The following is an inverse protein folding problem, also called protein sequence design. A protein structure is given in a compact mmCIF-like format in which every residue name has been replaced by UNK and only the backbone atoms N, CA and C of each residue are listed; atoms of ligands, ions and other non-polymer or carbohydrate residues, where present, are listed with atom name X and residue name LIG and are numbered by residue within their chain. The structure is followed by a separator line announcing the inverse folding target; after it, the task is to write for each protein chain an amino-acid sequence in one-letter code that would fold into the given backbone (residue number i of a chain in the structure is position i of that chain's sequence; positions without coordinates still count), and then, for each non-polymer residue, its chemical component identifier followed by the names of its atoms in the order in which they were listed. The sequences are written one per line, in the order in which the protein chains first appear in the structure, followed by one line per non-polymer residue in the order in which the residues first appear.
data_IF_000723752475
#
_entry.id   IF_000723752475
#
_cell.length_a   1.000
_cell.length_b   1.000
_cell.length_c   1.000
_cell.angle_alpha   90.00
_cell.angle_beta   90.00
_cell.angle_gamma   90.00
#
_symmetry.space_group_name_H-M   'P 1'
#
loop_
_entity.id
_entity.type
_entity.pdbx_description
1 polymer ?
#
# COMPACT_ATOMS: atom_id res chain seq x y z
N UNK A 1 17.92 -8.14 -97.88
CA UNK A 1 19.59 -8.60 -96.92
C UNK A 1 19.27 -7.49 -96.63
N UNK A 2 18.95 -7.04 -95.07
CA UNK A 2 19.26 -6.24 -94.19
C UNK A 2 20.42 -7.14 -93.53
N UNK A 3 20.96 -5.83 -93.26
CA UNK A 3 22.32 -6.50 -92.47
C UNK A 3 22.06 -5.26 -91.01
N UNK A 4 22.02 -6.41 -89.64
CA UNK A 4 21.58 -5.92 -89.05
C UNK A 4 23.16 -5.79 -88.31
N UNK A 5 23.24 -4.43 -87.96
CA UNK A 5 24.91 -4.07 -88.16
C UNK A 5 24.48 -4.39 -86.13
N UNK A 6 25.32 -4.96 -85.82
CA UNK A 6 25.66 -5.20 -84.75
C UNK A 6 26.41 -4.39 -83.73
N UNK A 7 26.03 -3.42 -82.98
CA UNK A 7 26.56 -2.49 -82.44
C UNK A 7 27.32 -3.35 -81.31
N UNK A 8 28.76 -3.59 -81.10
CA UNK A 8 29.74 -3.63 -80.50
C UNK A 8 29.79 -2.79 -79.82
N UNK A 9 29.52 -3.77 -78.48
CA UNK A 9 29.50 -3.22 -76.59
C UNK A 9 31.06 -3.41 -76.85
N UNK A 10 31.42 -2.28 -77.68
CA UNK A 10 32.75 -1.47 -77.16
C UNK A 10 33.07 -0.87 -75.64
N UNK A 11 33.65 -1.70 -74.55
CA UNK A 11 34.38 -1.25 -74.08
C UNK A 11 33.68 0.14 -73.28
N UNK A 12 32.59 0.34 -72.45
CA UNK A 12 32.60 1.22 -71.56
C UNK A 12 34.31 1.26 -70.81
N UNK A 13 34.70 2.51 -70.73
CA UNK A 13 36.32 2.63 -69.97
C UNK A 13 35.83 2.23 -68.36
N UNK A 14 36.49 1.31 -68.08
CA UNK A 14 36.56 0.23 -66.80
C UNK A 14 36.69 1.90 -65.49
N UNK A 15 36.68 3.12 -66.01
CA UNK A 15 36.95 3.94 -64.83
C UNK A 15 35.12 4.27 -64.76
N UNK A 16 34.47 4.37 -65.69
CA UNK A 16 33.22 4.61 -65.63
C UNK A 16 31.84 3.43 -64.95
N UNK A 17 32.90 2.35 -65.02
CA UNK A 17 32.10 1.34 -64.02
C UNK A 17 32.40 1.54 -62.58
N UNK A 18 33.66 1.96 -62.57
CA UNK A 18 34.61 2.13 -61.67
C UNK A 18 33.35 3.43 -60.31
N UNK A 19 33.52 4.28 -60.92
CA UNK A 19 32.58 5.38 -60.92
C UNK A 19 31.29 5.50 -60.28
N UNK A 20 30.29 4.60 -60.76
CA UNK A 20 29.03 4.05 -61.11
C UNK A 20 29.09 3.39 -60.03
N UNK A 21 30.09 2.56 -59.26
CA UNK A 21 29.51 1.72 -58.42
C UNK A 21 30.14 2.11 -56.86
N UNK A 22 31.31 3.09 -57.17
CA UNK A 22 31.50 4.43 -55.97
C UNK A 22 30.59 4.75 -55.75
N UNK A 23 29.64 5.70 -56.65
CA UNK A 23 28.37 6.09 -56.95
C UNK A 23 27.20 5.75 -56.00
N UNK A 24 27.07 4.03 -56.29
CA UNK A 24 25.99 3.45 -56.47
C UNK A 24 25.72 3.07 -54.58
N UNK A 25 27.59 2.61 -53.76
CA UNK A 25 27.61 2.44 -52.85
C UNK A 25 27.53 3.61 -51.69
N UNK A 26 27.68 4.86 -52.24
CA UNK A 26 27.36 6.33 -51.44
C UNK A 26 26.03 6.38 -51.27
N UNK A 27 25.31 6.16 -52.01
CA UNK A 27 24.02 6.17 -52.13
C UNK A 27 23.30 5.86 -51.23
N UNK A 28 23.65 3.81 -51.32
CA UNK A 28 23.28 3.24 -50.27
C UNK A 28 23.80 3.14 -49.02
N UNK A 29 24.72 3.89 -48.23
CA UNK A 29 25.28 4.14 -47.20
C UNK A 29 24.88 5.34 -46.18
N UNK A 30 24.49 6.67 -47.50
CA UNK A 30 23.41 7.29 -47.43
C UNK A 30 22.11 7.30 -46.90
N UNK A 31 21.52 6.24 -47.57
CA UNK A 31 20.45 5.77 -47.33
C UNK A 31 20.43 4.92 -46.08
N UNK A 32 21.38 4.02 -45.92
CA UNK A 32 21.61 3.03 -44.81
C UNK A 32 21.77 3.84 -43.41
N UNK A 33 22.41 5.05 -43.56
CA UNK A 33 22.56 5.90 -42.38
C UNK A 33 21.12 6.65 -42.00
N UNK A 34 20.36 6.84 -43.07
CA UNK A 34 19.12 7.85 -42.73
C UNK A 34 17.81 6.59 -42.45
N UNK A 35 17.90 5.37 -42.78
CA UNK A 35 16.84 4.26 -42.54
C UNK A 35 17.29 4.15 -41.07
N UNK A 36 18.53 4.07 -40.50
CA UNK A 36 19.26 3.52 -39.56
C UNK A 36 19.04 4.95 -38.49
N UNK A 37 19.38 5.63 -39.38
CA UNK A 37 18.68 7.28 -37.98
C UNK A 37 17.31 7.68 -37.88
N UNK A 38 16.31 7.02 -38.83
CA UNK A 38 14.62 7.24 -38.37
C UNK A 38 14.54 6.03 -37.33
N UNK A 39 14.95 4.55 -38.02
CA UNK A 39 14.65 3.76 -37.01
C UNK A 39 15.08 3.93 -35.40
N UNK A 40 16.62 4.57 -35.15
CA UNK A 40 16.63 4.78 -33.93
C UNK A 40 16.16 5.40 -33.32
N UNK A 41 15.53 7.07 -33.98
CA UNK A 41 14.74 7.96 -33.79
C UNK A 41 13.29 7.27 -33.34
N UNK A 42 12.96 6.84 -33.97
CA UNK A 42 11.70 5.84 -33.94
C UNK A 42 11.71 5.42 -32.12
N UNK A 43 12.38 4.18 -31.90
CA UNK A 43 12.67 3.44 -30.83
C UNK A 43 12.94 4.22 -29.74
N UNK A 44 13.89 5.34 -29.83
CA UNK A 44 14.27 6.35 -28.70
C UNK A 44 12.46 7.02 -28.19
N UNK A 45 11.81 7.70 -29.42
CA UNK A 45 10.34 7.81 -29.02
C UNK A 45 9.31 7.04 -28.38
N UNK A 46 9.74 5.86 -28.75
CA UNK A 46 8.86 4.77 -28.09
C UNK A 46 8.95 4.19 -26.82
N UNK A 47 10.43 4.43 -26.68
CA UNK A 47 11.18 4.09 -24.97
C UNK A 47 10.65 5.36 -24.18
N UNK A 48 10.87 6.55 -25.08
CA UNK A 48 10.52 7.65 -23.92
C UNK A 48 9.06 7.89 -23.56
N UNK A 49 8.40 7.66 -24.77
CA UNK A 49 6.52 7.44 -24.15
C UNK A 49 6.28 6.56 -23.22
N UNK A 50 7.40 4.84 -23.24
CA UNK A 50 7.34 4.00 -22.02
C UNK A 50 7.89 4.24 -20.80
N UNK A 51 8.74 5.16 -20.57
CA UNK A 51 9.05 5.67 -19.42
C UNK A 51 8.15 6.74 -18.77
N UNK A 52 7.46 7.89 -19.53
CA UNK A 52 6.72 8.40 -19.41
C UNK A 52 5.50 8.19 -18.83
N UNK A 53 4.65 6.91 -19.57
CA UNK A 53 3.04 5.71 -19.24
C UNK A 53 3.68 5.31 -17.43
N UNK A 54 5.01 4.60 -17.91
CA UNK A 54 5.81 3.77 -16.61
C UNK A 54 5.42 4.91 -15.22
N UNK A 55 6.07 6.54 -15.17
CA UNK A 55 6.24 7.25 -14.75
C UNK A 55 4.69 7.80 -14.24
N UNK A 56 3.78 7.90 -14.87
CA UNK A 56 2.45 8.08 -14.53
C UNK A 56 1.52 7.56 -13.81
N UNK A 57 1.76 6.28 -14.24
CA UNK A 57 1.37 5.22 -13.39
C UNK A 57 1.97 5.01 -12.11
N UNK A 58 2.96 4.88 -12.08
CA UNK A 58 3.38 4.54 -10.81
C UNK A 58 2.84 6.18 -9.91
N UNK A 59 3.04 7.46 -10.19
CA UNK A 59 2.27 8.35 -9.51
C UNK A 59 1.07 8.39 -9.36
N UNK A 60 0.43 7.68 -9.86
CA UNK A 60 -1.11 7.58 -9.62
C UNK A 60 -1.25 6.65 -8.55
N UNK A 61 -0.89 5.36 -8.81
CA UNK A 61 -0.35 4.38 -7.87
C UNK A 61 0.15 5.09 -6.56
N UNK A 62 0.59 5.68 -6.51
CA UNK A 62 0.81 6.69 -5.16
C UNK A 62 -0.06 7.52 -4.73
N UNK A 63 -0.73 7.99 -5.52
CA UNK A 63 -1.83 9.07 -5.09
C UNK A 63 -2.70 8.17 -4.48
N UNK A 64 -3.23 7.09 -5.01
CA UNK A 64 -3.91 6.20 -4.57
C UNK A 64 -4.31 5.29 -3.39
N UNK A 65 -2.71 5.14 -3.35
CA UNK A 65 -1.82 4.78 -1.62
C UNK A 65 -2.30 5.79 -0.86
N UNK A 66 -1.67 6.57 -1.63
CA UNK A 66 -1.89 7.84 -0.02
C UNK A 66 -3.32 7.81 0.20
N UNK A 67 -4.47 7.96 -0.55
CA UNK A 67 -5.67 8.22 -0.56
C UNK A 67 -6.25 7.02 0.48
N UNK A 68 -5.80 6.01 0.02
CA UNK A 68 -5.75 4.61 1.53
C UNK A 68 -5.38 4.53 2.14
N UNK A 69 -4.46 5.47 2.44
CA UNK A 69 -3.58 5.55 4.35
C UNK A 69 -5.13 6.46 4.95
N UNK A 70 -5.33 7.35 4.00
CA UNK A 70 -6.70 7.90 5.58
C UNK A 70 -7.88 7.34 4.86
N UNK A 71 -8.14 6.62 5.61
CA UNK A 71 -9.89 5.98 5.67
C UNK A 71 -11.18 6.93 5.09
N UNK A 72 -11.38 7.90 4.15
CA UNK A 72 -12.43 8.95 4.15
C UNK A 72 -13.32 8.70 5.11
N UNK A 73 -13.90 7.42 5.25
CA UNK A 73 -14.83 7.19 6.21
C UNK A 73 -14.96 7.49 7.45
N UNK A 74 -13.51 7.43 8.33
CA UNK A 74 -13.09 7.51 9.24
C UNK A 74 -13.53 8.99 9.48
N UNK A 75 -12.88 10.07 8.65
CA UNK A 75 -12.25 11.57 8.33
C UNK A 75 -13.86 11.84 8.65
N UNK A 76 -14.95 11.59 7.78
CA UNK A 76 -16.08 12.03 7.58
C UNK A 76 -16.77 12.25 8.86
N UNK A 77 -16.76 10.84 9.38
CA UNK A 77 -17.70 10.39 10.52
C UNK A 77 -16.73 11.10 11.68
N UNK A 78 -15.75 11.20 11.98
CA UNK A 78 -14.96 12.22 12.90
C UNK A 78 -15.17 13.71 12.52
N UNK A 79 -15.35 14.07 11.30
CA UNK A 79 -15.48 15.52 11.36
C UNK A 79 -17.96 15.41 11.80
N UNK A 80 -18.60 14.33 11.01
CA UNK A 80 -19.88 14.29 11.85
C UNK A 80 -19.90 14.91 13.70
N UNK A 81 -19.14 14.14 13.84
CA UNK A 81 -19.24 13.66 15.38
C UNK A 81 -18.62 15.09 16.35
N UNK A 82 -17.42 15.54 15.61
CA UNK A 82 -17.36 16.76 16.04
C UNK A 82 -17.99 18.17 15.73
N UNK A 83 -19.15 17.94 14.56
CA UNK A 83 -20.19 19.00 14.51
C UNK A 83 -21.19 18.76 15.26
N UNK A 84 -21.80 17.45 15.73
CA UNK A 84 -22.52 16.83 16.92
C UNK A 84 -22.05 17.89 18.33
N UNK A 85 -20.82 17.41 18.53
CA UNK A 85 -20.43 17.91 20.05
C UNK A 85 -20.57 19.91 19.76
N UNK A 86 -20.28 20.22 19.08
CA UNK A 86 -20.08 21.90 18.82
C UNK A 86 -21.68 22.18 18.97
N UNK A 87 -22.71 21.43 17.93
CA UNK A 87 -23.74 21.92 18.11
C UNK A 87 -24.71 21.70 19.82
N UNK A 88 -24.09 20.65 20.38
CA UNK A 88 -24.38 20.26 22.00
C UNK A 88 -23.52 21.19 22.95
N UNK A 89 -23.17 22.16 22.45
CA UNK A 89 -22.40 23.07 23.28
C UNK A 89 -21.20 22.24 24.21
N UNK A 90 -20.47 21.51 23.38
CA UNK A 90 -19.36 20.61 24.13
C UNK A 90 -18.09 21.23 23.46
N UNK A 91 -17.66 22.54 23.62
CA UNK A 91 -16.96 23.03 22.62
C UNK A 91 -15.39 22.19 23.35
N UNK A 92 -14.85 21.90 24.32
CA UNK A 92 -13.29 21.97 25.06
C UNK A 92 -13.73 20.00 24.52
N UNK A 93 -14.78 19.65 24.30
CA UNK A 93 -14.03 18.47 24.25
C UNK A 93 -14.17 18.21 22.45
N UNK A 94 -15.23 18.78 21.52
CA UNK A 94 -14.72 19.20 20.33
C UNK A 94 -13.43 19.75 19.37
N UNK A 95 -13.05 20.72 20.40
CA UNK A 95 -11.23 20.74 20.00
C UNK A 95 -10.57 20.12 20.70
N UNK A 96 -10.71 18.72 21.86
CA UNK A 96 -9.63 17.76 21.78
C UNK A 96 -10.11 16.45 20.88
N UNK A 97 -10.73 16.59 20.23
CA UNK A 97 -11.40 15.86 19.18
C UNK A 97 -10.68 16.28 17.84
N UNK A 98 -10.39 17.65 17.57
CA UNK A 98 -9.88 18.26 15.97
C UNK A 98 -8.36 17.97 16.28
N UNK A 99 -7.80 18.37 17.53
CA UNK A 99 -6.40 18.03 18.29
C UNK A 99 -6.30 16.72 17.80
N UNK A 100 -6.38 15.57 18.77
CA UNK A 100 -6.23 14.05 18.42
C UNK A 100 -6.40 13.65 16.99
N UNK A 101 -7.47 14.18 15.97
CA UNK A 101 -7.62 14.12 14.99
C UNK A 101 -5.68 14.14 14.12
N UNK A 102 -5.61 15.80 14.50
CA UNK A 102 -4.78 16.33 13.75
C UNK A 102 -3.39 15.39 14.02
N UNK A 103 -3.22 15.10 15.33
CA UNK A 103 -1.83 14.33 15.90
C UNK A 103 -2.00 12.71 14.83
N UNK A 104 -3.44 12.24 14.81
CA UNK A 104 -3.51 10.99 14.44
C UNK A 104 -3.22 10.79 12.79
N UNK A 105 -3.36 11.95 12.14
CA UNK A 105 -3.18 12.41 10.53
C UNK A 105 -2.01 12.86 10.32
N UNK A 106 -1.28 13.31 10.99
CA UNK A 106 0.19 13.70 11.03
C UNK A 106 1.19 11.98 11.25
N UNK A 107 0.55 11.70 12.23
CA UNK A 107 1.23 10.29 12.17
C UNK A 107 1.14 9.49 10.68
N UNK A 108 -0.12 8.89 10.79
CA UNK A 108 -0.11 8.32 9.84
C UNK A 108 0.23 8.83 7.80
N UNK A 109 0.50 10.35 8.08
CA UNK A 109 1.39 10.54 7.18
C UNK A 109 2.55 10.54 7.12
N UNK A 110 2.60 11.20 8.04
CA UNK A 110 4.59 10.27 8.23
C UNK A 110 5.21 9.50 7.92
N UNK A 111 4.41 8.40 8.33
CA UNK A 111 5.20 6.84 8.75
C UNK A 111 5.13 6.53 7.19
N UNK A 112 5.82 5.87 6.72
CA UNK A 112 5.78 4.54 5.77
C UNK A 112 5.45 3.66 6.01
N UNK A 113 4.56 2.54 5.49
CA UNK A 113 4.26 1.18 6.06
C UNK A 113 5.04 -0.05 6.24
N UNK A 114 6.19 0.04 5.06
CA UNK A 114 7.38 -0.62 5.19
C UNK A 114 8.57 -0.32 6.38
N UNK A 115 8.36 0.76 7.02
CA UNK A 115 8.78 0.87 8.16
C UNK A 115 8.57 0.25 9.34
N UNK A 116 9.47 -0.56 10.41
CA UNK A 116 9.15 -1.14 11.59
C UNK A 116 9.16 -0.18 12.52
N UNK A 117 8.28 -0.01 13.40
CA UNK A 117 8.10 0.86 14.62
C UNK A 117 8.47 -0.06 15.87
N UNK A 118 8.40 0.31 17.12
CA UNK A 118 8.16 -0.15 18.38
C UNK A 118 6.88 -0.44 18.65
N UNK A 119 6.35 -1.76 19.49
CA UNK A 119 5.13 -1.85 19.58
C UNK A 119 4.09 -0.78 20.25
N UNK A 120 5.38 -0.25 21.26
CA UNK A 120 4.89 1.01 21.93
C UNK A 120 4.32 2.73 21.43
N UNK A 121 5.02 2.53 19.86
CA UNK A 121 4.46 4.04 18.89
C UNK A 121 3.20 3.46 18.10
N UNK A 122 3.37 1.99 18.06
CA UNK A 122 2.17 1.55 17.26
C UNK A 122 0.55 1.53 18.36
N UNK A 123 1.07 1.55 19.67
CA UNK A 123 -0.02 1.53 20.64
C UNK A 123 -0.41 2.83 20.69
N UNK A 124 0.76 3.61 20.55
CA UNK A 124 0.25 5.07 21.07
C UNK A 124 -0.68 5.69 20.05
N UNK A 125 -0.01 5.06 18.54
CA UNK A 125 -0.92 5.63 17.51
C UNK A 125 -2.24 5.13 17.65
N UNK A 126 -2.24 3.67 18.15
CA UNK A 126 -3.83 3.12 18.28
C UNK A 126 -4.92 3.72 18.71
N UNK A 127 -4.18 4.44 19.96
CA UNK A 127 -4.74 5.03 20.90
C UNK A 127 -5.40 6.64 20.75
N UNK A 128 -4.49 7.21 19.68
CA UNK A 128 -4.53 8.53 18.87
C UNK A 128 -6.62 8.06 18.28
N UNK A 129 -6.26 7.10 17.40
CA UNK A 129 -7.87 6.54 16.50
C UNK A 129 -8.45 6.28 17.53
N UNK A 130 -8.17 5.63 18.38
CA UNK A 130 -9.64 4.66 19.14
C UNK A 130 -9.99 6.17 20.63
N UNK A 131 -9.38 6.94 20.44
CA UNK A 131 -9.44 8.20 21.04
C UNK A 131 -10.75 9.01 20.53
N UNK A 132 -10.71 9.15 18.75
CA UNK A 132 -11.63 9.34 18.12
C UNK A 132 -12.80 8.61 18.18
N UNK A 133 -12.68 7.40 17.54
CA UNK A 133 -13.70 6.05 17.81
C UNK A 133 -14.66 6.61 19.11
N UNK A 134 -13.95 6.60 20.28
CA UNK A 134 -15.10 6.92 21.41
C UNK A 134 -15.87 7.81 21.47
N UNK A 135 -15.22 9.39 20.90
CA UNK A 135 -15.98 10.17 20.69
C UNK A 135 -17.48 9.89 19.87
N UNK A 136 -17.54 8.90 18.96
CA UNK A 136 -18.59 8.41 18.54
C UNK A 136 -19.61 7.57 18.84
N UNK A 137 -18.86 6.35 19.12
CA UNK A 137 -19.39 5.06 20.25
C UNK A 137 -19.57 5.50 21.85
N UNK A 138 -18.98 6.68 22.25
CA UNK A 138 -19.23 6.36 23.55
C UNK A 138 -18.98 5.13 24.46
N UNK A 139 -19.82 5.14 25.65
CA UNK A 139 -20.08 3.97 26.13
C UNK A 139 -20.19 2.23 25.65
N UNK A 140 -20.44 2.60 24.16
CA UNK A 140 -20.75 1.58 23.37
C UNK A 140 -19.16 0.75 23.07
N UNK A 141 -18.41 1.08 23.13
CA UNK A 141 -17.05 1.08 22.80
C UNK A 141 -16.69 0.75 24.19
N UNK A 142 -15.57 -0.70 24.55
CA UNK A 142 -15.06 -0.79 25.35
C UNK A 142 -13.87 -1.53 25.39
N UNK A 143 -12.54 -0.82 25.44
CA UNK A 143 -11.33 -1.14 25.09
C UNK A 143 -10.63 -2.26 26.45
N UNK A 144 -10.20 -3.48 25.86
CA UNK A 144 -9.48 -4.00 26.89
C UNK A 144 -8.46 -4.33 26.24
N UNK A 145 -6.64 -4.08 26.67
CA UNK A 145 -5.64 -4.40 26.58
C UNK A 145 -4.61 -5.23 27.72
N UNK A 146 -4.19 -6.13 26.81
CA UNK A 146 -3.59 -7.22 27.98
C UNK A 146 -2.21 -7.59 27.29
N UNK A 147 -1.28 -5.99 27.63
CA UNK A 147 0.27 -6.03 26.86
C UNK A 147 1.57 -6.56 27.84
N UNK A 148 2.03 -7.38 27.17
CA UNK A 148 2.98 -7.41 28.20
C UNK A 148 4.15 -6.66 27.82
N UNK A 149 4.74 -6.08 29.46
CA UNK A 149 6.10 -4.92 28.98
C UNK A 149 7.10 -5.08 28.32
N UNK A 150 7.17 -6.55 28.57
CA UNK A 150 8.59 -7.00 27.82
C UNK A 150 8.54 -7.10 26.33
N UNK A 151 7.06 -6.70 25.80
CA UNK A 151 7.67 -6.65 24.09
C UNK A 151 7.10 -5.25 23.78
N UNK A 152 7.08 -4.34 24.65
CA UNK A 152 6.79 -2.74 24.01
C UNK A 152 7.70 -2.38 23.35
N UNK A 153 8.93 -3.16 23.75
CA UNK A 153 10.00 -2.70 22.25
C UNK A 153 10.15 -3.37 21.43
N UNK A 154 9.07 -4.25 20.65
CA UNK A 154 9.38 -4.98 19.87
C UNK A 154 9.09 -4.55 18.43
N UNK A 155 9.60 -4.47 17.65
CA UNK A 155 9.70 -3.76 15.89
C UNK A 155 8.18 -4.77 15.34
N UNK A 156 7.51 -3.93 15.04
CA UNK A 156 6.37 -4.36 14.63
C UNK A 156 6.23 -3.35 12.80
N UNK A 157 5.33 -3.56 11.75
CA UNK A 157 5.17 -3.33 10.81
C UNK A 157 4.45 -1.58 11.13
N UNK A 158 4.62 -1.03 10.79
CA UNK A 158 3.86 0.72 10.93
C UNK A 158 2.38 -0.09 10.39
N UNK A 159 1.19 0.56 11.43
CA UNK A 159 -0.26 0.63 11.20
C UNK A 159 -0.84 -0.64 11.07
N UNK A 160 0.27 -1.97 12.07
CA UNK A 160 -0.12 -3.03 11.62
C UNK A 160 -1.73 -3.77 12.48
N UNK A 161 -1.87 -3.06 13.43
CA UNK A 161 -3.06 -3.16 14.26
C UNK A 161 -3.96 -2.45 13.89
N UNK A 162 -4.30 -1.21 13.34
CA UNK A 162 -4.94 -0.66 12.87
C UNK A 162 -6.42 -1.07 12.11
N UNK A 163 -5.89 -1.87 11.38
CA UNK A 163 -7.08 -2.23 9.99
C UNK A 163 -7.39 -3.61 10.49
N UNK A 164 -6.82 -4.14 11.90
CA UNK A 164 -7.48 -5.48 12.10
C UNK A 164 -8.94 -5.13 13.21
N UNK A 165 -7.96 -3.35 14.00
CA UNK A 165 -8.53 -2.72 14.82
C UNK A 165 -9.99 -2.14 13.96
N UNK A 166 -10.36 -1.47 13.29
CA UNK A 166 -10.79 -1.25 11.95
C UNK A 166 -11.96 -2.07 11.66
N UNK A 167 -11.96 -3.01 11.57
CA UNK A 167 -12.57 -3.77 10.87
C UNK A 167 -13.69 -5.13 12.54
N UNK A 168 -13.17 -4.97 13.39
CA UNK A 168 -13.63 -5.27 14.54
C UNK A 168 -14.60 -4.09 14.84
N UNK A 169 -14.23 -2.50 14.74
CA UNK A 169 -15.52 -1.45 15.17
C UNK A 169 -16.19 -1.74 14.13
N UNK A 170 -15.89 -1.63 12.80
CA UNK A 170 -16.90 -1.66 11.68
C UNK A 170 -17.74 -3.30 11.73
N UNK A 171 -17.63 -4.04 12.01
CA UNK A 171 -18.41 -5.57 12.12
C UNK A 171 -19.01 -5.88 13.32
N UNK A 172 -18.17 -5.57 14.40
CA UNK A 172 -18.70 -6.02 15.81
C UNK A 172 -19.15 -4.83 16.61
N UNK A 173 -19.14 -3.65 16.85
CA UNK A 173 -19.41 -2.76 17.43
C UNK A 173 -20.41 -1.44 16.72
N UNK A 174 -19.92 -1.27 15.51
CA UNK A 174 -21.28 -0.37 14.97
C UNK A 174 -22.12 -0.37 14.61
N UNK A 175 -22.37 -1.94 14.47
CA UNK A 175 -24.30 -2.62 13.53
C UNK A 175 -24.61 -2.85 15.28
N UNK A 176 -24.40 -2.69 16.40
CA UNK A 176 -24.85 -3.17 17.51
C UNK A 176 -25.07 -2.53 18.62
N UNK A 177 -26.55 -2.26 18.85
CA UNK A 177 -26.79 -0.71 19.41
C UNK A 177 -26.40 -0.57 21.14
N UNK A 178 -26.09 -1.95 21.80
CA UNK A 178 -24.84 -2.12 22.77
C UNK A 178 -23.92 -2.03 22.28
N UNK A 179 -23.42 -1.79 21.59
CA UNK A 179 -22.30 -1.29 21.72
C UNK A 179 -20.84 -3.05 21.33
N UNK A 180 -20.14 -3.00 21.63
CA UNK A 180 -18.76 -4.04 21.79
C UNK A 180 -17.88 -4.37 22.76
N UNK A 181 -17.30 -5.26 22.68
CA UNK A 181 -15.48 -5.09 23.79
C UNK A 181 -14.25 -5.11 22.63
N UNK A 182 -13.55 -4.96 22.21
CA UNK A 182 -12.42 -4.85 22.03
C UNK A 182 -11.33 -5.35 22.85
N UNK A 183 -10.68 -6.45 22.72
CA UNK A 183 -9.50 -6.85 23.40
C UNK A 183 -8.43 -6.76 22.50
N UNK A 184 -7.41 -6.11 23.17
CA UNK A 184 -5.60 -6.08 22.55
C UNK A 184 -4.69 -6.72 23.32
N UNK A 185 -4.16 -8.18 22.56
CA UNK A 185 -3.03 -8.58 23.54
C UNK A 185 -1.89 -8.69 22.70
N UNK A 186 -0.74 -8.66 23.39
CA UNK A 186 0.64 -8.67 22.65
C UNK A 186 1.73 -9.14 23.57
N UNK A 187 1.93 -10.65 23.53
CA UNK A 187 3.14 -11.70 24.19
C UNK A 187 3.96 -11.99 23.42
N UNK A 188 5.11 -11.93 23.99
CA UNK A 188 6.64 -13.18 23.27
C UNK A 188 5.94 -14.55 23.59
N UNK A 189 5.91 -15.54 22.67
CA UNK A 189 5.79 -16.94 22.49
C UNK A 189 6.94 -17.01 22.03
N UNK A 190 8.01 -18.20 22.21
CA UNK A 190 8.70 -18.97 21.89
C UNK A 190 9.83 -18.34 20.53
N UNK A 191 10.04 -16.76 20.83
CA UNK A 191 11.00 -16.26 20.15
C UNK A 191 10.08 -14.91 19.54
N UNK A 192 8.55 -15.72 19.33
CA UNK A 192 8.13 -14.67 18.44
C UNK A 192 6.80 -14.20 18.84
N UNK A 193 6.59 -12.88 18.49
CA UNK A 193 5.70 -11.86 19.15
C UNK A 193 4.54 -12.24 18.36
N UNK A 194 3.17 -12.49 19.37
CA UNK A 194 1.80 -12.53 19.01
C UNK A 194 0.96 -11.55 19.33
N UNK A 195 0.38 -10.41 17.98
CA UNK A 195 -0.39 -9.85 18.40
C UNK A 195 -1.66 -10.56 18.02
N UNK A 196 -2.66 -9.90 19.18
CA UNK A 196 -4.18 -10.44 18.56
C UNK A 196 -5.09 -9.39 19.37
N UNK A 197 -5.77 -9.07 18.03
CA UNK A 197 -6.85 -8.17 18.37
C UNK A 197 -8.22 -8.82 17.84
N UNK A 198 -9.31 -9.06 19.45
CA UNK A 198 -10.45 -9.89 19.84
C UNK A 198 -11.97 -8.83 19.89
N UNK A 199 -12.91 -9.58 19.16
CA UNK A 199 -13.99 -8.88 19.32
C UNK A 199 -14.89 -9.35 19.80
N UNK A 200 -16.07 -8.72 20.87
CA UNK A 200 -17.19 -9.88 20.60
C UNK A 200 -18.46 -9.87 20.15
N UNK A 201 -18.48 -9.35 18.73
CA UNK A 201 -19.33 -9.20 17.75
C UNK A 201 -20.11 -10.96 17.42
N UNK A 202 -20.70 -10.28 16.24
CA UNK A 202 -21.50 -11.74 15.63
C UNK A 202 -20.60 -13.14 15.18
N UNK A 203 -19.35 -12.72 14.66
CA UNK A 203 -18.16 -13.25 13.90
C UNK A 203 -18.54 -13.02 12.59
N UNK A 204 -17.80 -14.06 11.82
CA UNK A 204 -18.12 -14.15 10.15
C UNK A 204 -19.30 -15.45 10.13
N UNK A 205 -20.39 -14.90 9.23
CA UNK A 205 -21.08 -15.96 8.49
C UNK A 205 -20.06 -17.36 8.47
N UNK A 206 -20.87 -18.36 8.35
CA UNK A 206 -20.80 -19.84 8.15
C UNK A 206 -20.46 -19.68 6.58
N UNK A 207 -19.11 -20.41 5.99
CA UNK A 207 -18.46 -20.33 4.92
C UNK A 207 -17.93 -18.73 4.17
N UNK A 208 -17.89 -18.54 4.66
CA UNK A 208 -16.97 -16.43 4.34
C UNK A 208 -15.84 -16.81 5.52
N UNK A 209 -14.86 -16.64 4.09
CA UNK A 209 -13.31 -16.49 4.00
C UNK A 209 -13.20 -15.01 4.33
N UNK A 210 -12.65 -14.81 5.39
CA UNK A 210 -11.16 -13.53 5.50
C UNK A 210 -10.70 -13.49 4.27
N UNK A 211 -10.49 -12.37 3.70
CA UNK A 211 -9.73 -12.32 2.09
C UNK A 211 -10.63 -12.50 1.01
N UNK A 212 -11.77 -12.73 0.53
CA UNK A 212 -12.90 -12.95 -0.30
C UNK A 212 -13.43 -12.02 -0.41
N UNK A 213 -13.04 -10.77 -0.86
CA UNK A 213 -13.73 -9.58 -0.87
C UNK A 213 -14.31 -8.51 0.09
N UNK A 214 -13.97 -8.86 1.28
CA UNK A 214 -13.61 -7.92 2.51
C UNK A 214 -12.63 -7.85 3.37
N UNK A 215 -12.48 -5.99 2.40
CA UNK A 215 -11.30 -5.04 3.37
C UNK A 215 -10.27 -5.26 2.92
N UNK A 216 -10.15 -4.21 2.03
CA UNK A 216 -8.73 -4.09 1.13
C UNK A 216 -7.60 -4.16 2.42
N UNK A 217 -7.56 -3.19 3.75
CA UNK A 217 -7.22 -2.95 4.93
C UNK A 217 -6.65 -4.55 5.29
N UNK A 218 -7.08 -5.75 5.28
CA UNK A 218 -6.70 -6.98 5.70
C UNK A 218 -5.64 -7.67 4.41
N UNK A 219 -6.24 -7.56 3.30
CA UNK A 219 -5.55 -8.30 2.35
C UNK A 219 -3.98 -7.17 2.45
N UNK A 220 -3.51 -5.64 2.36
CA UNK A 220 -2.54 -5.32 2.52
C UNK A 220 -1.88 -5.56 3.76
N UNK A 221 -2.26 -5.75 4.98
CA UNK A 221 -1.77 -5.88 6.31
C UNK A 221 -0.82 -7.36 5.73
N UNK A 222 -1.77 -8.56 5.11
CA UNK A 222 -1.04 -9.87 4.57
C UNK A 222 -0.25 -9.85 3.94
N UNK A 223 -0.23 -8.87 2.41
CA UNK A 223 0.95 -9.30 1.53
C UNK A 223 1.95 -8.33 2.36
N UNK A 224 1.86 -7.22 3.35
CA UNK A 224 2.99 -6.90 3.98
C UNK A 224 3.86 -7.91 4.38
N UNK A 225 3.00 -8.37 5.52
CA UNK A 225 3.74 -9.53 6.61
C UNK A 225 4.51 -9.98 5.79
N UNK A 226 4.07 -10.56 4.68
CA UNK A 226 4.75 -11.15 3.96
C UNK A 226 6.34 -11.06 3.05
N UNK A 227 5.97 -9.94 2.42
CA UNK A 227 6.68 -9.09 2.22
C UNK A 227 8.06 -8.79 3.04
N UNK A 228 7.64 -8.40 3.87
CA UNK A 228 8.73 -8.39 5.62
C UNK A 228 8.99 -9.67 5.97
N UNK A 229 8.17 -10.41 5.86
CA UNK A 229 9.06 -11.78 6.88
C UNK A 229 8.95 -13.32 6.00
N UNK A 230 8.12 -13.04 4.57
CA UNK A 230 7.83 -14.12 4.42
C UNK A 230 7.27 -15.30 5.33
N UNK A 231 7.98 -16.23 4.81
CA UNK A 231 7.28 -17.78 5.40
C UNK A 231 7.20 -17.92 7.24
N UNK A 232 8.08 -16.66 8.03
CA UNK A 232 8.23 -16.64 9.31
C UNK A 232 7.11 -15.84 9.86
N UNK A 233 6.08 -15.12 8.84
CA UNK A 233 4.31 -14.91 10.10
C UNK A 233 3.63 -15.98 9.13
N UNK A 234 2.63 -15.49 10.44
CA UNK A 234 1.31 -15.98 10.04
C UNK A 234 -0.08 -14.88 10.60
N UNK A 235 -0.73 -14.76 9.69
CA UNK A 235 -1.95 -14.11 9.71
C UNK A 235 -2.75 -15.15 9.78
N UNK A 236 -3.75 -15.51 11.15
CA UNK A 236 -4.52 -16.58 11.43
C UNK A 236 -5.80 -15.44 11.83
N UNK A 237 -7.16 -15.86 11.53
CA UNK A 237 -8.48 -15.66 11.47
C UNK A 237 -9.27 -16.74 12.26
N UNK A 238 -9.55 -16.92 13.86
CA UNK A 238 -10.38 -17.77 14.42
C UNK A 238 -11.29 -17.37 14.81
N UNK A 239 -12.21 -17.60 15.19
CA UNK A 239 -13.43 -17.90 15.63
C UNK A 239 -13.45 -18.02 17.45
N UNK A 240 -13.82 -17.09 17.84
CA UNK A 240 -14.30 -17.00 19.43
C UNK A 240 -15.33 -16.57 19.59
N UNK A 241 -16.34 -17.72 20.40
CA UNK A 241 -17.59 -17.27 20.35
C UNK A 241 -17.68 -16.77 22.08
N UNK A 242 -17.94 -15.39 22.22
CA UNK A 242 -18.75 -14.58 20.98
C UNK A 242 -17.54 -14.08 20.09
N UNK A 243 -17.85 -13.62 19.12
CA UNK A 243 -17.10 -12.87 18.24
C UNK A 243 -15.85 -13.22 17.19
N UNK A 244 -14.94 -12.30 17.03
CA UNK A 244 -13.77 -12.86 16.11
C UNK A 244 -12.77 -12.21 16.87
N UNK A 245 -11.61 -13.11 16.35
CA UNK A 245 -10.09 -13.25 17.08
C UNK A 245 -9.35 -13.08 15.63
N UNK A 246 -8.30 -12.37 15.61
CA UNK A 246 -7.43 -11.94 14.80
C UNK A 246 -6.34 -11.80 14.98
N UNK A 247 -5.28 -13.01 14.93
CA UNK A 247 -3.69 -13.26 15.08
C UNK A 247 -3.07 -13.11 14.45
N UNK A 248 -1.63 -12.10 14.75
CA UNK A 248 -0.87 -12.30 13.81
C UNK A 248 0.65 -12.35 14.98
N UNK A 249 1.30 -13.21 14.28
CA UNK A 249 2.51 -14.00 15.05
C UNK A 249 3.91 -13.38 13.70
N UNK A 250 4.65 -13.30 14.22
CA UNK A 250 5.82 -12.83 13.51
C UNK A 250 7.36 -13.09 14.68
N UNK A 251 8.34 -13.30 13.91
CA UNK A 251 9.59 -13.27 14.43
C UNK A 251 9.93 -11.83 15.65
N UNK A 252 10.06 -12.17 16.80
CA UNK A 252 10.43 -10.93 17.89
C UNK A 252 11.86 -10.69 17.69
N UNK A 253 11.94 -9.22 17.69
CA UNK A 253 12.72 -8.19 17.15
C UNK A 253 12.68 -6.65 17.86
N UNK A 254 13.72 -6.83 18.75
CA UNK A 254 13.76 -5.69 19.60
C UNK A 254 14.54 -4.53 18.55
N UNK A 255 13.91 -3.28 19.00
CA UNK A 255 14.86 -1.88 18.72
C UNK A 255 16.02 -1.96 19.39
N UNK A 256 17.34 -1.78 18.77
CA UNK A 256 18.71 -1.92 19.19
C UNK A 256 18.52 -0.05 19.69
N UNK A 257 18.88 -0.06 21.14
CA UNK A 257 18.93 1.36 22.18
C UNK A 257 20.16 1.56 20.95
N UNK A 258 20.18 2.81 20.46
CA UNK A 258 21.30 3.66 20.22
C UNK A 258 22.49 4.10 21.32
N UNK A 259 23.33 3.47 21.31
CA UNK A 259 24.15 3.76 22.53
C UNK A 259 24.85 5.11 22.05
#
# INVERSE_FOLDING_TARGET
VHWVESESMAGEPWYGIFAGTLNSTYLLLCWSGLYFGIKYYEALQEQRESMLRASALAQEAQVKMLRYQLNPHFLFNTLNAISTLILDNQGKVANQAVGRLSDFLRYTLDQDPMKKVTLRQELDALDLYLGIEQLRFGDRLRLDYDIDENVTQALVPSLVLQPLVENSLKYAVAPREEGGRLRIEAREEQGKLRLVVQDDGPGLPVGVELGAGRGVGFRNTRERLAVLYGDRQKLAVRFSRPGLRLEITMPFERATQPT
#
